data_IF_579050594461
#
_entry.id   IF_579050594461
#
_cell.length_a   1.000
_cell.length_b   1.000
_cell.length_c   1.000
_cell.angle_alpha   90.00
_cell.angle_beta   90.00
_cell.angle_gamma   90.00
#
_symmetry.space_group_name_H-M   'P 1'
#
loop_
_entity.id
_entity.type
_entity.pdbx_description
1 polymer ?
#
# COMPACT_ATOMS: atom_id res chain seq x y z
N UNK A 1 2.47 -16.14 8.94
CA UNK A 1 1.17 -15.11 9.82
C UNK A 1 0.02 -14.62 8.39
N UNK A 2 -1.35 -14.94 8.82
CA UNK A 2 -2.10 -14.66 7.67
C UNK A 2 -3.63 -13.64 8.32
N UNK A 3 -4.09 -12.77 7.68
CA UNK A 3 -5.16 -12.14 8.15
C UNK A 3 -6.16 -11.80 7.33
N UNK A 4 -7.75 -12.72 7.57
CA UNK A 4 -8.43 -13.29 6.74
C UNK A 4 -9.58 -12.23 6.79
N UNK A 5 -10.24 -11.57 6.16
CA UNK A 5 -12.14 -11.45 6.32
C UNK A 5 -12.59 -12.26 5.61
N UNK A 6 -14.17 -11.86 5.27
CA UNK A 6 -14.71 -12.97 4.37
C UNK A 6 -14.51 -13.00 2.66
N UNK A 7 -13.88 -11.74 2.24
CA UNK A 7 -13.87 -11.16 0.91
C UNK A 7 -11.81 -11.07 0.78
N UNK A 8 -11.16 -10.58 1.57
CA UNK A 8 -9.81 -11.23 1.53
C UNK A 8 -9.09 -11.71 2.38
N UNK A 9 -7.76 -12.09 2.01
CA UNK A 9 -6.46 -12.40 3.13
C UNK A 9 -5.36 -11.27 2.61
N UNK A 10 -4.67 -10.77 3.47
CA UNK A 10 -3.14 -10.41 3.51
C UNK A 10 -2.32 -11.76 4.14
N UNK A 11 -1.51 -11.63 3.05
CA UNK A 11 -0.47 -12.57 3.76
C UNK A 11 1.08 -12.16 3.12
N UNK A 12 2.09 -12.88 3.57
CA UNK A 12 3.67 -13.19 3.22
C UNK A 12 3.44 -13.00 1.59
N UNK A 13 4.41 -12.64 0.59
CA UNK A 13 4.16 -13.28 -0.75
C UNK A 13 5.21 -14.54 -0.65
N UNK A 14 4.62 -15.88 -1.03
CA UNK A 14 5.49 -16.74 -1.52
C UNK A 14 5.63 -17.01 -3.09
N UNK A 15 6.93 -18.11 -3.01
CA UNK A 15 7.13 -17.94 -4.77
C UNK A 15 6.41 -18.49 -5.52
N UNK A 16 5.35 -19.08 -5.31
CA UNK A 16 4.19 -19.35 -6.53
C UNK A 16 3.47 -18.37 -7.33
N UNK A 17 3.45 -16.87 -6.15
CA UNK A 17 3.50 -15.67 -6.61
C UNK A 17 3.74 -15.36 -7.64
N UNK A 18 5.18 -15.68 -7.56
CA UNK A 18 6.00 -14.05 -8.29
C UNK A 18 5.74 -14.14 -9.44
N UNK A 19 5.18 -14.99 -10.52
CA UNK A 19 4.24 -14.82 -11.76
C UNK A 19 3.31 -14.56 -12.00
N UNK A 20 2.31 -14.45 -11.35
CA UNK A 20 1.47 -13.30 -11.33
C UNK A 20 1.61 -11.82 -10.67
N UNK A 21 2.39 -11.57 -9.18
CA UNK A 21 3.00 -10.23 -8.94
C UNK A 21 3.71 -9.46 -10.47
N UNK A 22 4.55 -10.23 -10.85
CA UNK A 22 5.29 -9.80 -11.74
C UNK A 22 4.53 -9.44 -13.24
N UNK A 23 3.49 -10.16 -13.05
CA UNK A 23 2.37 -9.83 -14.42
C UNK A 23 1.59 -8.28 -14.01
N UNK A 24 1.33 -8.10 -12.98
CA UNK A 24 0.65 -7.71 -12.04
C UNK A 24 1.54 -6.06 -12.07
N UNK A 25 2.30 -5.58 -12.06
CA UNK A 25 3.41 -4.94 -11.50
C UNK A 25 4.67 -4.40 -12.68
N UNK A 26 4.98 -5.51 -13.56
CA UNK A 26 5.90 -5.15 -14.38
C UNK A 26 6.06 -5.79 -15.91
N UNK A 27 5.49 -6.44 -15.73
CA UNK A 27 4.92 -6.85 -17.40
C UNK A 27 4.36 -5.69 -18.38
N UNK A 28 3.46 -4.65 -18.01
CA UNK A 28 3.02 -3.54 -18.98
C UNK A 28 3.99 -2.68 -18.43
N UNK A 29 4.21 -2.00 -20.00
CA UNK A 29 4.95 -0.85 -19.90
C UNK A 29 4.20 0.73 -18.91
N UNK A 30 2.83 0.63 -19.20
CA UNK A 30 1.82 1.73 -19.26
C UNK A 30 0.62 1.04 -18.21
N UNK A 31 0.92 0.49 -17.38
CA UNK A 31 -0.27 -0.38 -16.40
C UNK A 31 -1.12 0.69 -15.86
N UNK A 32 -2.31 0.05 -15.67
CA UNK A 32 -3.91 1.26 -15.44
C UNK A 32 -3.54 1.39 -14.31
N UNK A 33 -3.00 0.64 -13.17
CA UNK A 33 -2.89 0.95 -11.42
C UNK A 33 -1.63 2.50 -11.59
N UNK A 34 -0.90 2.32 -12.23
CA UNK A 34 0.64 3.30 -12.35
C UNK A 34 -0.39 5.14 -11.85
N UNK A 35 -1.15 5.11 -12.82
CA UNK A 35 -2.30 6.28 -13.18
C UNK A 35 -2.38 6.94 -11.68
N UNK A 36 -2.44 5.91 -10.71
CA UNK A 36 -3.17 6.26 -9.40
C UNK A 36 -1.80 6.75 -8.46
N UNK A 37 -1.23 5.55 -8.71
CA UNK A 37 0.02 5.44 -7.42
C UNK A 37 1.94 6.57 -8.22
N UNK A 38 1.44 7.40 -8.19
CA UNK A 38 2.94 8.55 -8.25
C UNK A 38 3.06 8.62 -9.43
N UNK A 39 2.03 8.68 -10.27
CA UNK A 39 2.29 8.31 -11.87
C UNK A 39 3.77 9.92 -12.79
N UNK A 40 3.73 10.28 -11.87
CA UNK A 40 5.06 11.56 -12.13
C UNK A 40 6.25 10.90 -11.70
N UNK A 41 6.28 9.79 -11.34
CA UNK A 41 7.47 8.68 -11.30
C UNK A 41 7.37 7.57 -12.32
N UNK A 42 8.66 7.50 -13.13
CA UNK A 42 8.62 6.79 -14.42
C UNK A 42 8.34 5.34 -13.87
N UNK A 43 7.51 4.28 -14.90
CA UNK A 43 7.62 3.20 -14.58
C UNK A 43 8.00 2.49 -15.58
N UNK A 44 8.81 1.36 -15.29
CA UNK A 44 9.85 0.78 -16.61
C UNK A 44 9.50 -0.89 -16.17
N UNK A 45 9.03 -1.45 -17.28
CA UNK A 45 8.44 -2.85 -17.35
C UNK A 45 9.76 -3.55 -17.26
N UNK A 46 10.34 -4.42 -16.71
CA UNK A 46 11.08 -5.22 -16.90
C UNK A 46 10.59 -7.03 -17.05
N UNK A 47 11.37 -8.25 -17.84
CA UNK A 47 11.45 -9.21 -17.94
C UNK A 47 11.41 -10.03 -16.95
N UNK A 48 10.72 -11.31 -17.06
CA UNK A 48 10.50 -12.11 -15.73
C UNK A 48 11.60 -12.30 -14.91
N UNK A 49 12.31 -12.64 -16.01
CA UNK A 49 14.02 -13.37 -15.11
C UNK A 49 14.55 -12.28 -14.62
N UNK A 50 14.39 -10.94 -14.74
CA UNK A 50 15.06 -9.74 -14.33
C UNK A 50 14.59 -9.92 -13.04
N UNK A 51 13.37 -10.03 -12.88
CA UNK A 51 12.19 -9.86 -11.72
C UNK A 51 13.19 -10.95 -10.77
N UNK A 52 13.09 -12.03 -11.47
CA UNK A 52 13.65 -13.39 -10.30
C UNK A 52 14.55 -13.04 -9.89
N UNK A 53 15.35 -12.33 -10.12
CA UNK A 53 16.93 -11.98 -9.24
C UNK A 53 16.63 -11.34 -8.41
N UNK A 54 15.46 -10.56 -8.09
CA UNK A 54 14.82 -9.66 -6.62
C UNK A 54 13.73 -10.73 -5.79
N UNK A 55 14.08 -12.35 -6.29
CA UNK A 55 13.15 -13.01 -4.89
C UNK A 55 13.49 -13.02 -3.77
N UNK A 56 14.65 -13.38 -3.44
CA UNK A 56 15.09 -12.96 -2.26
C UNK A 56 14.72 -11.66 -1.17
N UNK A 57 14.35 -11.16 -1.96
CA UNK A 57 13.73 -9.23 -1.43
C UNK A 57 12.23 -9.29 -1.35
N UNK A 58 11.68 -10.48 -1.58
CA UNK A 58 10.29 -10.62 -2.11
C UNK A 58 9.46 -11.69 -1.24
N UNK A 59 10.30 -12.85 -1.67
CA UNK A 59 9.09 -14.08 -0.74
C UNK A 59 9.65 -13.76 0.49
N UNK A 60 8.54 -13.87 1.53
CA UNK A 60 8.76 -14.08 2.77
C UNK A 60 9.02 -13.14 3.55
N UNK A 61 9.11 -11.57 2.87
CA UNK A 61 9.40 -10.75 3.71
C UNK A 61 8.43 -10.40 4.39
N UNK A 62 8.66 -9.14 5.57
CA UNK A 62 7.93 -8.89 6.71
C UNK A 62 7.46 -7.15 6.14
N UNK A 63 8.17 -6.65 5.15
CA UNK A 63 7.84 -5.08 5.00
C UNK A 63 7.10 -4.79 3.77
N UNK A 64 6.29 -6.20 2.76
CA UNK A 64 5.56 -6.14 2.23
C UNK A 64 4.89 -7.65 2.00
N UNK A 65 3.22 -7.45 1.83
CA UNK A 65 2.35 -8.36 2.23
C UNK A 65 1.58 -8.50 0.45
N UNK A 66 1.29 -10.05 -0.02
CA UNK A 66 -0.09 -9.80 -1.04
C UNK A 66 -1.11 -9.41 -0.08
N UNK A 67 -1.90 -8.73 -1.18
CA UNK A 67 -3.10 -9.21 -0.79
C UNK A 67 -4.13 -10.21 -1.87
N UNK A 68 -4.92 -11.10 -1.42
CA UNK A 68 -6.07 -12.02 -2.44
C UNK A 68 -6.96 -11.78 -2.07
N UNK A 69 -7.83 -12.08 -2.88
CA UNK A 69 -9.54 -12.12 -3.56
C UNK A 69 -9.27 -13.39 -4.06
N UNK A 70 -10.59 -14.16 -3.95
CA UNK A 70 -10.95 -15.02 -4.80
C UNK A 70 -9.75 -16.28 -5.01
N UNK A 71 -9.13 -16.37 -4.02
CA UNK A 71 -7.67 -17.09 -4.40
C UNK A 71 -6.91 -16.55 -5.42
N UNK A 72 -6.51 -15.38 -5.67
CA UNK A 72 -5.92 -14.95 -6.72
C UNK A 72 -5.18 -13.47 -5.41
N UNK A 73 -3.77 -13.48 -6.11
CA UNK A 73 -3.34 -11.90 -5.85
C UNK A 73 -3.72 -10.89 -6.94
N UNK A 74 -4.22 -9.81 -6.08
CA UNK A 74 -4.87 -9.06 -6.55
C UNK A 74 -4.15 -7.69 -6.32
N UNK A 75 -3.20 -7.54 -5.37
CA UNK A 75 -2.34 -5.98 -4.62
C UNK A 75 -1.42 -6.50 -3.59
N UNK A 76 -0.71 -5.74 -3.15
CA UNK A 76 0.10 -5.57 -2.05
C UNK A 76 -0.32 -4.59 -0.82
N UNK A 77 0.24 -4.88 0.40
CA UNK A 77 0.33 -3.96 1.39
C UNK A 77 1.89 -3.70 1.35
N UNK A 78 2.13 -2.51 2.03
CA UNK A 78 3.72 -2.34 2.32
C UNK A 78 3.84 -1.53 3.82
N UNK A 79 5.26 -1.39 4.10
CA UNK A 79 5.34 -0.22 5.48
C UNK A 79 7.26 0.07 4.47
N UNK A 80 7.57 1.32 4.95
CA UNK A 80 8.74 1.78 4.58
C UNK A 80 9.22 2.50 5.50
N UNK A 81 10.76 2.70 6.07
CA UNK A 81 11.35 3.21 7.69
C UNK A 81 11.30 4.21 6.70
N UNK A 82 11.12 5.71 7.48
CA UNK A 82 11.09 7.12 7.23
C UNK A 82 12.01 7.44 8.28
N UNK A 83 11.82 6.52 9.30
CA UNK A 83 13.17 6.88 10.49
C UNK A 83 12.93 6.05 11.61
N UNK A 84 13.73 4.71 11.33
CA UNK A 84 13.74 3.70 12.01
C UNK A 84 13.83 3.55 13.78
N UNK A 85 15.11 4.46 13.60
CA UNK A 85 15.38 4.91 15.40
C UNK A 85 14.36 5.34 16.15
N UNK A 86 13.09 6.40 15.23
CA UNK A 86 12.00 6.97 16.16
C UNK A 86 10.82 6.05 15.75
N UNK A 87 11.24 5.15 15.46
CA UNK A 87 9.53 4.04 15.19
C UNK A 87 8.56 4.34 14.18
N UNK A 88 9.35 5.45 13.36
CA UNK A 88 8.49 5.73 11.95
C UNK A 88 8.51 5.12 10.96
N UNK A 89 7.10 4.58 10.44
CA UNK A 89 6.84 3.82 8.95
C UNK A 89 6.12 5.01 8.57
N UNK A 90 5.51 4.38 7.47
CA UNK A 90 4.62 4.84 6.38
C UNK A 90 4.38 3.44 5.86
N UNK A 91 3.00 3.34 5.47
CA UNK A 91 2.32 2.08 5.00
C UNK A 91 2.11 2.58 3.08
N UNK A 92 2.12 1.30 2.46
CA UNK A 92 1.21 1.73 1.13
C UNK A 92 0.32 0.36 1.15
N UNK A 93 -0.88 0.80 -0.22
CA UNK A 93 -1.73 -0.09 -0.89
C UNK A 93 -1.61 0.18 -2.40
N UNK A 94 -1.47 -1.09 -2.76
CA UNK A 94 -1.67 -1.24 -4.68
C UNK A 94 -2.54 -2.31 -4.77
N UNK A 95 -3.77 -1.75 -5.04
CA UNK A 95 -4.35 -2.91 -6.26
C UNK A 95 -4.50 -2.77 -7.59
N UNK A 96 -4.28 -3.78 -8.26
CA UNK A 96 -3.49 -4.04 -9.38
C UNK A 96 -4.21 -3.81 -10.42
N UNK A 97 -5.69 -4.43 -10.15
CA UNK A 97 -6.95 -4.39 -11.37
C UNK A 97 -7.87 -3.81 -10.72
N UNK A 98 -8.81 -2.82 -12.11
CA UNK A 98 -9.26 -2.29 -11.82
C UNK A 98 -10.91 -2.52 -11.06
N UNK A 99 -11.35 -3.62 -11.24
CA UNK A 99 -12.17 -4.94 -11.26
C UNK A 99 -12.45 -4.74 -9.59
N UNK A 100 -10.87 -4.99 -8.69
CA UNK A 100 -11.17 -4.75 -7.59
C UNK A 100 -11.19 -3.48 -6.67
N UNK A 101 -11.55 -2.23 -7.90
CA UNK A 101 -10.68 -0.52 -6.87
C UNK A 101 -12.14 -0.39 -6.32
N UNK A 102 -13.44 -0.90 -6.62
CA UNK A 102 -14.93 -0.27 -5.77
C UNK A 102 -14.88 -0.77 -4.43
N UNK A 103 -14.81 -2.28 -4.73
CA UNK A 103 -15.29 -2.77 -3.49
C UNK A 103 -14.85 -2.89 -1.89
N UNK A 104 -13.88 -1.73 -1.81
CA UNK A 104 -13.27 -1.56 -0.65
C UNK A 104 -12.47 -2.54 0.26
N UNK A 105 -11.54 -2.90 -1.11
CA UNK A 105 -10.57 -4.43 -0.66
C UNK A 105 -9.49 -3.57 -0.17
N UNK A 106 -9.24 -2.11 -0.62
CA UNK A 106 -7.86 -1.55 -0.40
C UNK A 106 -8.05 -0.83 1.31
N UNK A 107 -9.28 -0.65 1.38
CA UNK A 107 -9.81 -0.22 2.88
C UNK A 107 -9.44 -1.46 4.23
N UNK A 108 -10.04 -2.91 4.03
CA UNK A 108 -9.62 -3.89 4.23
C UNK A 108 -8.74 -3.70 4.71
N UNK A 109 -7.97 -4.19 3.38
CA UNK A 109 -6.29 -4.41 3.35
C UNK A 109 -5.49 -3.81 4.50
N UNK A 110 -5.46 -2.42 4.38
CA UNK A 110 -5.25 -1.51 5.24
C UNK A 110 -5.85 -2.01 6.47
N UNK A 111 -7.22 -1.94 7.01
CA UNK A 111 -7.37 -2.63 8.25
C UNK A 111 -6.71 -3.15 9.00
N UNK A 112 -6.32 -4.49 7.83
CA UNK A 112 -5.96 -5.62 8.62
C UNK A 112 -3.91 -5.45 8.81
N UNK A 113 -3.75 -4.79 7.91
CA UNK A 113 -1.99 -4.40 7.70
C UNK A 113 -1.66 -3.78 9.21
N UNK A 114 -2.43 -2.28 9.21
CA UNK A 114 -2.28 -1.49 10.50
C UNK A 114 -2.40 -2.24 11.63
N UNK A 115 -3.69 -3.18 11.82
CA UNK A 115 -3.63 -3.99 13.15
C UNK A 115 -2.32 -4.55 12.93
N UNK A 116 -1.59 -5.53 12.29
CA UNK A 116 -0.54 -6.14 11.99
C UNK A 116 0.70 -5.05 12.66
N UNK A 117 0.75 -4.21 11.83
CA UNK A 117 1.77 -3.66 12.76
C UNK A 117 2.10 -2.99 13.80
N UNK A 118 0.84 -2.78 14.24
CA UNK A 118 0.49 -1.87 15.59
C UNK A 118 0.61 -3.14 16.65
N UNK A 119 0.45 -4.40 16.68
CA UNK A 119 0.32 -5.61 17.22
C UNK A 119 1.80 -6.46 17.19
N UNK A 120 2.60 -6.03 16.38
CA UNK A 120 4.07 -7.08 16.10
C UNK A 120 5.18 -5.63 16.29
N UNK A 121 4.51 -4.98 16.21
CA UNK A 121 6.22 -3.96 16.21
C UNK A 121 5.72 -2.55 17.58
N UNK A 122 6.29 -2.18 18.35
CA UNK A 122 6.65 -0.81 19.07
C UNK A 122 5.88 0.20 18.51
N UNK A 123 5.45 0.28 17.85
CA UNK A 123 5.21 2.02 16.70
C UNK A 123 4.37 2.51 17.26
N UNK A 124 4.77 3.83 17.37
CA UNK A 124 3.81 4.65 18.04
C UNK A 124 2.92 5.67 17.32
N UNK A 125 3.43 5.66 15.84
CA UNK A 125 2.47 5.89 14.90
C UNK A 125 2.82 5.41 13.98
N UNK A 126 1.74 5.07 12.61
CA UNK A 126 1.68 4.77 11.59
C UNK A 126 1.35 5.93 10.37
N UNK A 127 1.71 6.23 9.34
CA UNK A 127 1.66 7.41 8.34
C UNK A 127 1.51 6.58 7.32
N UNK A 128 1.09 7.48 6.04
CA UNK A 128 0.87 7.58 4.60
C UNK A 128 1.19 8.32 4.00
N UNK A 129 1.48 8.19 2.52
CA UNK A 129 2.05 9.65 1.76
C UNK A 129 1.25 9.27 0.90
N UNK A 130 0.39 10.13 0.47
CA UNK A 130 -0.24 10.22 -1.09
C UNK A 130 0.22 11.47 -2.00
N UNK A 131 -0.92 11.76 -3.11
CA UNK A 131 -0.88 13.08 -3.39
C UNK A 131 -2.34 13.70 -3.83
N UNK A 132 -2.63 14.66 -4.29
CA UNK A 132 -4.14 15.63 -4.29
C UNK A 132 -4.72 14.65 -5.83
N UNK A 133 -3.93 13.97 -6.73
CA UNK A 133 -4.82 13.69 -7.79
C UNK A 133 -5.23 11.66 -6.99
N UNK A 134 -4.48 11.16 -6.10
CA UNK A 134 -5.65 10.18 -5.64
C UNK A 134 -6.25 10.52 -4.31
N UNK A 135 -7.73 11.02 -4.91
CA UNK A 135 -8.13 11.50 -3.85
C UNK A 135 -9.29 10.32 -3.02
N UNK A 136 -9.29 9.30 -3.78
CA UNK A 136 -9.49 7.74 -3.26
C UNK A 136 -8.52 7.17 -1.97
N UNK A 137 -7.54 7.47 -2.40
CA UNK A 137 -6.17 7.31 -1.33
C UNK A 137 -7.00 8.17 0.01
N UNK A 138 -7.10 9.38 -0.24
CA UNK A 138 -7.01 10.53 0.99
C UNK A 138 -8.77 9.74 1.73
N UNK A 139 -9.69 9.53 0.96
CA UNK A 139 -10.90 8.87 1.61
C UNK A 139 -10.65 7.64 2.08
N UNK A 140 -9.87 6.72 1.69
CA UNK A 140 -9.20 5.64 2.33
C UNK A 140 -8.72 5.56 3.84
N UNK A 141 -8.16 6.16 3.81
CA UNK A 141 -7.51 6.81 4.73
C UNK A 141 -8.17 7.72 6.18
N UNK A 142 -9.36 8.51 5.59
CA UNK A 142 -10.14 9.45 6.80
C UNK A 142 -10.40 8.61 7.10
N UNK A 143 -11.14 7.27 6.43
CA UNK A 143 -11.93 6.14 6.93
C UNK A 143 -11.47 5.14 7.92
N UNK A 144 -9.98 4.94 7.59
CA UNK A 144 -9.26 4.46 8.82
C UNK A 144 -9.34 5.32 9.97
N UNK A 145 -9.59 6.54 10.20
CA UNK A 145 -9.20 7.56 11.53
C UNK A 145 -8.23 7.88 11.04
N UNK A 146 -7.11 7.76 10.09
CA UNK A 146 -6.06 8.70 10.48
C UNK A 146 -6.43 10.63 9.77
N UNK A 147 -5.36 10.87 10.44
CA UNK A 147 -5.43 12.98 10.73
C UNK A 147 -4.76 13.07 9.16
N UNK A 148 -5.26 13.95 8.64
CA UNK A 148 -4.40 14.67 7.76
C UNK A 148 -3.47 15.87 7.83
N UNK A 149 -1.85 15.20 8.27
CA UNK A 149 -1.00 16.17 9.08
C UNK A 149 -0.07 16.82 7.85
N UNK A 150 0.00 16.94 6.75
CA UNK A 150 0.20 17.87 6.01
C UNK A 150 0.06 17.96 4.49
N UNK A 151 0.13 18.61 3.69
CA UNK A 151 -0.65 19.21 2.40
C UNK A 151 0.21 20.44 2.30
N UNK A 152 1.46 19.71 0.85
CA UNK A 152 2.66 20.26 1.04
C UNK A 152 2.12 20.74 -0.95
N UNK A 153 2.06 21.96 -1.05
CA UNK A 153 1.38 22.28 -2.27
C UNK A 153 1.77 22.41 -3.52
N UNK A 154 1.74 21.91 -4.62
CA UNK A 154 2.28 22.31 -5.87
C UNK A 154 3.73 21.81 -5.99
N UNK A 155 4.05 20.21 -5.29
CA UNK A 155 5.38 19.96 -5.49
C UNK A 155 5.21 18.24 -5.85
N UNK A 156 3.94 18.01 -7.22
CA UNK A 156 4.26 16.98 -7.86
C UNK A 156 3.48 17.75 -9.06
N UNK A 157 4.00 17.38 -10.45
CA UNK A 157 4.16 17.87 -11.87
C UNK A 157 3.17 16.72 -12.45
N UNK A 158 2.02 16.79 -13.17
CA UNK A 158 1.98 15.67 -13.80
C UNK A 158 0.88 16.10 -15.09
N UNK A 159 0.76 15.68 -16.40
CA UNK A 159 0.13 16.08 -17.45
C UNK A 159 -0.33 17.68 -17.69
N UNK A 160 0.82 18.42 -17.03
CA UNK A 160 0.47 19.61 -17.32
C UNK A 160 -0.28 20.95 -16.48
N UNK A 161 -0.26 19.88 -14.89
CA UNK A 161 -1.13 20.05 -13.70
C UNK A 161 -0.06 20.12 -12.56
N UNK A 162 -0.43 20.83 -11.78
CA UNK A 162 0.70 20.73 -10.53
C UNK A 162 -0.49 19.97 -9.28
N UNK A 163 -0.02 19.56 -8.40
CA UNK A 163 -0.61 18.24 -7.39
C UNK A 163 0.51 18.57 -6.46
N UNK A 164 -0.74 18.47 -4.89
CA UNK A 164 0.05 18.46 -3.78
C UNK A 164 0.67 16.89 -3.22
N UNK A 165 1.42 16.70 -2.49
CA UNK A 165 1.81 15.86 -1.86
C UNK A 165 1.21 15.85 -0.09
N UNK A 166 0.49 14.79 -0.29
CA UNK A 166 -0.63 14.59 1.01
C UNK A 166 0.17 13.57 1.97
N UNK A 167 0.21 14.03 3.61
CA UNK A 167 0.52 13.38 4.67
C UNK A 167 -0.75 12.73 5.40
N UNK A 168 -0.70 11.39 5.66
CA UNK A 168 -1.72 11.22 6.50
C UNK A 168 -0.96 10.49 7.87
N UNK A 169 -1.62 10.67 9.50
CA UNK A 169 -1.27 9.63 10.09
C UNK A 169 -2.12 9.19 11.33
N UNK A 170 -1.71 8.11 11.67
CA UNK A 170 -2.53 7.72 13.02
C UNK A 170 -1.65 7.53 14.06
N UNK A 171 -1.45 7.97 15.21
CA UNK A 171 -1.17 7.67 16.80
C UNK A 171 -1.66 6.36 17.09
N UNK A 172 -1.11 5.39 17.72
CA UNK A 172 -1.21 4.42 18.71
C UNK A 172 -2.64 4.57 19.43
N UNK A 173 -2.54 5.13 20.34
CA UNK A 173 -3.69 6.08 21.04
C UNK A 173 -4.96 5.69 20.34
N UNK A 174 -5.00 6.75 19.02
CA UNK A 174 -5.60 6.80 18.04
C UNK A 174 -6.27 5.23 17.53
N UNK A 175 -5.63 4.69 17.18
CA UNK A 175 -6.11 3.57 16.84
C UNK A 175 -6.53 2.30 17.81
N UNK A 176 -6.25 2.23 19.28
CA UNK A 176 -6.76 1.41 20.24
C UNK A 176 -7.70 2.12 20.22
N UNK A 177 -8.41 3.80 20.47
CA UNK A 177 -9.55 4.10 20.67
C UNK A 177 -10.92 3.60 19.68
N UNK A 178 -10.25 3.41 18.56
CA UNK A 178 -10.80 3.18 17.22
C UNK A 178 -11.28 1.55 17.33
N UNK A 179 -10.45 0.82 17.39
CA UNK A 179 -11.14 -0.78 18.05
C UNK A 179 -11.51 -0.81 19.15
N UNK A 180 -11.74 0.09 20.00
CA UNK A 180 -12.89 -0.17 20.94
C UNK A 180 -14.47 0.41 21.17
N UNK A 181 -14.61 0.73 19.82
CA UNK A 181 -15.93 1.09 18.99
C UNK A 181 -16.41 0.14 18.27
#
# INVERSE_FOLDING_TARGET
>A
MNYTTNTITIRPIKEDDLHRLWELSFKDKDPEWKQWDAPYYPHEPMPYEKFLERKDKIVEQDDFWGIEAEGKLIGMVSYYWEHKPSLWLEIGVVIYESAYWSGGYGTKALTMWIEHLFTTMPLVRVGLTTWSGNERMVRVAEKLGMTMEARIRKVRYWNGVYYDSIRMGMLREEWEAHRSK
#
